data_IF_497768705497
#
_entry.id   IF_497768705497
#
_cell.length_a   1.000
_cell.length_b   1.000
_cell.length_c   1.000
_cell.angle_alpha   90.00
_cell.angle_beta   90.00
_cell.angle_gamma   90.00
#
_symmetry.space_group_name_H-M   'P 1'
#
loop_
_entity.id
_entity.type
_entity.pdbx_description
1 polymer ?
#
# COMPACT_ATOMS: atom_id res chain seq x y z
N UNK A 1 12.60 -12.71 -22.74
CA UNK A 1 12.12 -11.73 -22.13
C UNK A 1 11.99 -11.75 -20.70
N UNK A 2 12.29 -12.85 -20.12
CA UNK A 2 12.71 -13.44 -18.85
C UNK A 2 13.60 -12.98 -18.40
N UNK A 3 15.01 -12.89 -19.42
CA UNK A 3 16.31 -12.73 -18.88
C UNK A 3 16.28 -11.23 -18.72
N UNK A 4 15.26 -10.62 -19.26
CA UNK A 4 15.52 -8.93 -19.31
C UNK A 4 14.92 -8.52 -18.05
N UNK A 5 14.41 -9.19 -17.22
CA UNK A 5 13.53 -9.25 -15.68
C UNK A 5 14.16 -9.43 -14.92
N UNK A 6 15.62 -9.12 -14.24
CA UNK A 6 16.37 -9.50 -13.08
C UNK A 6 16.89 -11.31 -12.93
N UNK A 7 18.22 -11.23 -13.02
CA UNK A 7 18.61 -12.27 -13.33
C UNK A 7 18.37 -13.55 -12.27
N UNK A 8 18.14 -13.15 -11.31
CA UNK A 8 17.67 -14.38 -10.63
C UNK A 8 16.41 -15.02 -10.56
N UNK A 9 15.43 -14.78 -11.71
CA UNK A 9 14.55 -15.59 -11.79
C UNK A 9 14.31 -16.55 -12.18
N UNK A 10 15.50 -16.48 -13.42
CA UNK A 10 16.13 -17.89 -14.05
C UNK A 10 16.39 -18.56 -13.64
N UNK A 11 16.98 -18.48 -12.07
CA UNK A 11 17.81 -19.83 -10.83
C UNK A 11 16.72 -20.29 -10.34
N UNK A 12 15.26 -19.49 -10.48
CA UNK A 12 14.51 -20.01 -10.06
C UNK A 12 13.59 -21.85 -10.62
N UNK A 13 13.46 -22.93 -9.43
CA UNK A 13 13.11 -24.13 -10.23
C UNK A 13 11.57 -23.34 -10.79
N UNK A 14 11.76 -24.58 -12.17
CA UNK A 14 10.38 -24.35 -13.04
C UNK A 14 9.46 -25.22 -13.16
N UNK A 15 7.90 -25.23 -13.06
CA UNK A 15 7.32 -26.04 -13.30
C UNK A 15 6.66 -25.83 -14.62
N UNK A 16 6.10 -26.60 -15.57
CA UNK A 16 5.53 -26.09 -16.81
C UNK A 16 4.37 -27.46 -17.05
N UNK A 17 3.36 -26.06 -17.13
CA UNK A 17 2.16 -27.07 -17.12
C UNK A 17 1.22 -26.65 -18.57
N UNK A 18 1.24 -27.62 -19.30
CA UNK A 18 0.60 -27.74 -20.81
C UNK A 18 -1.23 -27.81 -20.15
N UNK A 19 -1.86 -26.67 -20.46
CA UNK A 19 -3.44 -26.21 -20.29
C UNK A 19 -3.86 -26.45 -21.57
N UNK A 20 -5.42 -26.85 -21.89
CA UNK A 20 -6.31 -27.11 -22.57
C UNK A 20 -5.66 -28.44 -23.73
N UNK A 21 -5.62 -29.79 -22.93
CA UNK A 21 -5.54 -30.66 -23.91
C UNK A 21 -6.69 -31.65 -24.35
N UNK A 22 -8.00 -30.70 -24.23
CA UNK A 22 -9.50 -30.97 -24.71
C UNK A 22 -9.29 -30.63 -25.93
N UNK A 23 -8.34 -29.52 -26.86
CA UNK A 23 -7.79 -29.17 -28.26
C UNK A 23 -7.15 -29.74 -29.04
N UNK A 24 -7.61 -29.69 -29.95
CA UNK A 24 -7.49 -30.84 -31.16
C UNK A 24 -5.58 -30.53 -31.70
N UNK A 25 -5.00 -31.34 -31.63
CA UNK A 25 -3.36 -31.55 -31.79
C UNK A 25 -2.79 -31.03 -30.63
N UNK A 26 -3.79 -30.73 -29.41
CA UNK A 26 -2.43 -30.36 -28.28
C UNK A 26 -1.63 -31.99 -27.75
N UNK A 27 -2.18 -32.76 -27.89
CA UNK A 27 -1.28 -34.25 -27.91
C UNK A 27 0.15 -34.01 -28.93
N UNK A 28 -0.12 -33.64 -30.01
CA UNK A 28 1.44 -33.75 -30.80
C UNK A 28 2.17 -32.60 -30.45
N UNK A 29 1.68 -31.41 -29.82
CA UNK A 29 2.45 -30.24 -29.29
C UNK A 29 3.16 -30.43 -28.17
N UNK A 30 2.82 -31.18 -27.30
CA UNK A 30 2.62 -31.46 -26.21
C UNK A 30 4.18 -32.85 -26.53
N UNK A 31 3.95 -33.64 -27.46
CA UNK A 31 5.12 -34.66 -27.64
C UNK A 31 6.21 -33.92 -27.81
N UNK A 32 5.95 -32.52 -28.96
CA UNK A 32 7.20 -31.90 -29.92
C UNK A 32 7.92 -31.68 -28.31
N UNK A 33 7.40 -30.71 -27.74
CA UNK A 33 7.91 -29.62 -26.52
C UNK A 33 8.74 -30.73 -25.87
N UNK A 34 7.92 -32.09 -25.06
CA UNK A 34 8.68 -32.51 -24.32
C UNK A 34 10.01 -33.36 -25.26
N UNK A 35 10.06 -33.66 -26.54
CA UNK A 35 11.28 -33.61 -26.88
C UNK A 35 12.56 -33.07 -27.00
N UNK A 36 11.85 -31.57 -27.09
CA UNK A 36 12.93 -30.39 -27.59
C UNK A 36 13.61 -30.02 -26.22
N UNK A 37 12.48 -30.19 -25.44
CA UNK A 37 12.80 -29.92 -23.89
C UNK A 37 12.87 -31.18 -22.62
N UNK A 38 13.65 -31.80 -22.95
CA UNK A 38 13.66 -33.06 -21.98
C UNK A 38 13.83 -32.77 -20.48
N UNK A 39 14.71 -31.73 -20.35
CA UNK A 39 14.99 -31.52 -18.78
C UNK A 39 13.61 -30.71 -17.76
N UNK A 40 12.40 -30.71 -18.21
CA UNK A 40 11.63 -29.85 -17.83
C UNK A 40 10.31 -31.03 -17.76
N UNK A 41 9.74 -30.52 -16.82
CA UNK A 41 8.56 -31.81 -16.19
C UNK A 41 7.71 -31.01 -16.73
N UNK A 42 6.81 -31.54 -17.42
CA UNK A 42 5.84 -30.79 -18.17
C UNK A 42 4.29 -31.96 -17.83
N UNK A 43 3.08 -31.32 -17.23
CA UNK A 43 1.74 -30.95 -16.29
C UNK A 43 1.04 -30.96 -17.34
N UNK A 44 0.11 -32.06 -17.97
CA UNK A 44 -0.88 -31.89 -18.41
C UNK A 44 -2.33 -31.55 -17.73
N UNK A 45 -3.20 -30.87 -18.66
CA UNK A 45 -4.02 -30.48 -17.48
C UNK A 45 -5.29 -29.82 -18.36
N UNK A 46 -6.14 -30.19 -17.96
CA UNK A 46 -7.50 -30.04 -18.96
C UNK A 46 -8.52 -29.01 -17.54
N UNK A 47 -8.01 -27.40 -17.45
CA UNK A 47 -8.36 -26.59 -16.16
C UNK A 47 -10.39 -26.59 -16.21
N UNK A 48 -10.95 -26.99 -17.16
CA UNK A 48 -12.25 -26.92 -17.26
C UNK A 48 -12.90 -28.11 -16.16
N UNK A 49 -12.36 -29.15 -16.45
CA UNK A 49 -12.83 -30.43 -15.58
C UNK A 49 -11.93 -30.62 -14.70
N UNK A 50 -11.34 -29.53 -14.02
CA UNK A 50 -9.97 -30.01 -13.34
C UNK A 50 -9.30 -31.18 -13.14
N UNK A 51 -8.77 -31.56 -14.53
CA UNK A 51 -7.94 -33.00 -14.54
C UNK A 51 -6.62 -32.36 -14.73
N UNK A 52 -6.08 -33.49 -14.14
CA UNK A 52 -4.10 -33.02 -13.90
C UNK A 52 -4.07 -32.23 -12.92
N UNK A 53 -4.89 -31.23 -12.42
CA UNK A 53 -4.47 -30.33 -11.63
C UNK A 53 -3.79 -30.80 -10.28
N UNK A 54 -4.48 -31.99 -10.10
CA UNK A 54 -3.85 -32.45 -8.10
C UNK A 54 -2.40 -33.22 -8.59
N UNK A 55 -2.07 -33.37 -9.96
CA UNK A 55 -0.71 -33.41 -9.92
C UNK A 55 0.58 -32.92 -9.78
N UNK A 56 -0.09 -31.41 -10.82
CA UNK A 56 0.59 -29.96 -10.72
C UNK A 56 0.49 -29.61 -9.13
N UNK A 57 -0.34 -29.37 -8.23
CA UNK A 57 -0.18 -29.48 -6.97
C UNK A 57 0.39 -29.79 -6.07
N UNK A 58 0.48 -31.18 -6.09
CA UNK A 58 1.19 -31.96 -5.09
C UNK A 58 3.11 -31.80 -5.70
N UNK A 59 3.62 -31.76 -7.08
CA UNK A 59 4.59 -31.48 -7.53
C UNK A 59 4.97 -30.07 -7.49
N UNK A 60 4.49 -28.98 -6.90
CA UNK A 60 4.68 -27.96 -6.19
C UNK A 60 5.24 -27.63 -5.43
N UNK A 61 3.95 -28.40 -4.14
CA UNK A 61 4.52 -28.78 -2.77
C UNK A 61 5.38 -29.26 -2.33
N UNK A 62 5.70 -30.00 -3.05
CA UNK A 62 7.30 -30.96 -3.08
C UNK A 62 8.29 -30.27 -3.34
N UNK A 63 8.04 -29.33 -4.58
CA UNK A 63 8.90 -28.43 -4.90
C UNK A 63 9.46 -27.07 -3.77
N UNK A 64 8.48 -26.90 -3.29
CA UNK A 64 8.65 -25.87 -2.49
C UNK A 64 9.19 -26.25 -0.94
N UNK A 65 9.02 -27.57 -0.65
CA UNK A 65 9.85 -28.72 0.30
C UNK A 65 11.12 -28.48 0.04
N UNK A 66 11.73 -28.77 -1.04
CA UNK A 66 12.79 -28.98 -1.37
C UNK A 66 14.10 -27.82 -1.55
N UNK A 67 13.56 -26.58 -1.84
CA UNK A 67 13.75 -25.41 -2.40
C UNK A 67 13.78 -25.17 -1.29
N UNK A 68 15.09 -24.29 -0.79
CA UNK A 68 15.93 -23.04 0.22
C UNK A 68 15.14 -22.03 -0.34
N UNK A 69 14.26 -21.55 0.72
CA UNK A 69 13.70 -20.20 0.60
C UNK A 69 14.40 -19.09 0.27
N UNK A 70 16.07 -19.21 1.41
CA UNK A 70 16.62 -18.39 1.69
C UNK A 70 17.75 -18.03 0.48
N UNK A 71 17.65 -18.84 -0.46
CA UNK A 71 18.62 -19.13 -1.61
C UNK A 71 18.16 -17.49 -2.70
N UNK A 72 16.97 -17.60 -2.97
CA UNK A 72 16.04 -16.21 -3.25
C UNK A 72 15.69 -15.08 -2.87
N UNK A 73 16.48 -15.08 -1.67
CA UNK A 73 15.59 -14.22 -0.75
C UNK A 73 16.81 -12.64 -1.44
N UNK A 74 16.12 -11.66 -2.21
CA UNK A 74 16.71 -10.59 -3.23
C UNK A 74 16.68 -9.48 -1.80
N UNK A 75 18.20 -9.98 -1.12
CA UNK A 75 19.12 -8.80 -0.47
C UNK A 75 19.00 -7.62 -1.11
N UNK A 76 18.30 -6.51 -0.75
CA UNK A 76 17.57 -5.70 -1.52
C UNK A 76 19.55 -5.01 -2.18
N UNK A 77 20.13 -5.73 -3.20
CA UNK A 77 21.06 -4.60 -3.87
C UNK A 77 21.12 -3.56 -3.35
N UNK A 78 22.10 -3.00 -3.12
CA UNK A 78 22.42 -1.48 -1.90
C UNK A 78 21.96 -0.54 -2.76
N UNK A 79 21.26 0.05 -3.71
CA UNK A 79 20.58 0.45 -4.99
C UNK A 79 19.47 0.54 -4.83
N UNK A 80 18.25 -0.17 -4.44
CA UNK A 80 16.94 0.15 -4.41
C UNK A 80 16.69 0.62 -3.08
N UNK A 81 16.82 2.08 -3.02
CA UNK A 81 15.80 2.63 -1.15
C UNK A 81 15.11 2.22 -1.17
N UNK A 82 14.91 0.98 -0.11
CA UNK A 82 13.77 0.59 0.30
C UNK A 82 13.04 1.28 1.17
N UNK A 83 12.29 2.47 0.44
CA UNK A 83 11.39 3.00 1.28
C UNK A 83 10.77 2.39 2.35
N UNK A 84 11.35 1.86 3.31
CA UNK A 84 10.49 1.29 4.11
C UNK A 84 8.96 2.23 4.94
N UNK A 85 8.07 2.43 4.01
CA UNK A 85 7.17 2.94 4.58
C UNK A 85 6.38 1.83 6.08
N UNK A 86 7.38 2.49 6.91
CA UNK A 86 6.51 2.13 8.29
C UNK A 86 5.45 3.54 8.40
N UNK A 87 4.76 2.58 8.66
CA UNK A 87 3.48 3.03 9.11
C UNK A 87 3.54 3.86 10.39
N UNK A 88 4.01 5.01 10.49
CA UNK A 88 4.74 5.56 11.81
C UNK A 88 2.74 5.93 11.70
N UNK A 89 1.98 5.65 12.99
CA UNK A 89 1.20 6.71 12.82
C UNK A 89 1.18 8.05 12.97
N UNK A 90 0.80 8.49 11.94
CA UNK A 90 0.89 10.04 11.99
C UNK A 90 0.39 10.91 13.42
N UNK A 91 1.15 10.96 14.02
CA UNK A 91 1.41 11.19 15.06
C UNK A 91 0.34 12.95 14.46
N UNK A 92 -0.83 12.85 15.40
CA UNK A 92 -1.84 13.98 15.18
C UNK A 92 -0.54 15.23 15.19
N UNK A 93 -0.57 16.00 14.32
CA UNK A 93 0.56 17.34 13.42
C UNK A 93 -0.17 18.23 14.62
N UNK A 94 -0.25 18.33 15.92
CA UNK A 94 -1.15 19.47 16.19
C UNK A 94 -0.02 20.39 17.24
N UNK A 95 -0.15 21.30 17.32
CA UNK A 95 0.90 21.96 18.25
C UNK A 95 -0.11 23.26 18.65
N UNK A 96 0.65 23.90 20.05
CA UNK A 96 -0.48 24.72 20.47
C UNK A 96 0.56 25.30 21.22
N UNK A 97 0.60 26.96 20.92
CA UNK A 97 1.37 27.66 21.71
C UNK A 97 0.24 28.96 21.75
N UNK A 98 0.82 29.60 23.55
CA UNK A 98 0.13 30.34 23.99
C UNK A 98 0.62 31.50 23.98
N UNK A 99 0.34 32.43 22.84
CA UNK A 99 0.91 33.80 22.25
C UNK A 99 0.48 34.94 23.62
N UNK A 100 -0.63 34.93 24.27
CA UNK A 100 -1.09 35.65 24.81
C UNK A 100 -2.22 35.60 25.77
N UNK A 101 -2.47 36.34 26.99
CA UNK A 101 -3.33 35.84 27.68
C UNK A 101 -4.81 35.16 27.35
N UNK A 102 -5.26 34.55 27.01
CA UNK A 102 -6.49 34.11 25.83
C UNK A 102 -6.26 33.80 24.72
N UNK A 103 -5.16 33.90 24.24
CA UNK A 103 -5.13 33.85 22.90
C UNK A 103 -4.10 32.47 22.64
N UNK A 104 -3.96 31.77 21.61
CA UNK A 104 -3.88 30.35 21.44
C UNK A 104 -3.16 30.41 20.03
N UNK A 105 -2.11 29.86 19.42
CA UNK A 105 -1.88 30.23 18.11
C UNK A 105 -1.55 28.39 17.73
N UNK A 106 -2.38 28.15 16.93
CA UNK A 106 -2.68 26.21 16.70
C UNK A 106 -2.17 26.37 15.79
N UNK A 107 -1.01 25.40 15.13
CA UNK A 107 -0.31 24.91 14.14
C UNK A 107 -0.40 23.62 13.97
N UNK A 108 -0.69 23.41 12.36
CA UNK A 108 -1.01 21.46 12.07
C UNK A 108 -0.65 21.88 10.56
N UNK A 109 0.55 20.74 10.15
CA UNK A 109 0.69 20.41 8.91
C UNK A 109 -0.15 19.88 7.65
N UNK A 110 -1.44 19.11 8.49
CA UNK A 110 -1.91 18.04 7.95
C UNK A 110 -3.47 19.85 7.43
N UNK A 111 -3.93 20.04 8.24
CA UNK A 111 -4.57 21.13 8.59
C UNK A 111 -4.42 22.37 7.58
N UNK A 112 -3.22 22.66 7.40
CA UNK A 112 -2.91 23.87 6.71
C UNK A 112 -2.66 23.04 5.11
N UNK A 113 -2.11 22.27 4.89
CA UNK A 113 -2.39 21.61 3.07
C UNK A 113 -3.54 21.23 3.34
N UNK A 114 -4.53 21.21 3.75
CA UNK A 114 -5.93 20.67 3.11
C UNK A 114 -6.85 22.40 3.55
N UNK A 115 -5.92 23.13 4.22
CA UNK A 115 -6.48 24.60 3.74
C UNK A 115 -6.44 25.46 2.67
N UNK A 116 -4.98 25.23 1.99
CA UNK A 116 -4.10 25.94 0.86
C UNK A 116 -4.65 25.71 -0.17
N UNK A 117 -6.15 24.14 -0.77
CA UNK A 117 -6.78 23.67 -1.61
C UNK A 117 -7.79 24.39 -1.44
N UNK A 118 -8.10 25.23 -0.47
CA UNK A 118 -9.83 26.29 -0.14
C UNK A 118 -9.30 27.64 -0.07
N UNK A 119 -10.44 28.48 -1.00
CA UNK A 119 -10.07 29.77 -0.85
C UNK A 119 -11.78 30.21 0.08
N UNK A 120 -11.25 30.75 1.37
CA UNK A 120 -11.84 30.99 2.48
C UNK A 120 -12.87 32.53 2.01
N UNK A 121 -14.05 32.55 1.32
CA UNK A 121 -14.67 33.70 0.62
C UNK A 121 -16.03 34.61 1.01
N UNK A 122 -16.71 33.12 1.49
CA UNK A 122 -17.92 33.08 1.83
C UNK A 122 -18.57 32.82 3.74
N UNK A 123 -19.16 32.88 3.92
CA UNK A 123 -19.59 32.26 5.44
C UNK A 123 -20.20 31.39 5.46
N UNK A 124 -20.25 30.47 4.27
CA UNK A 124 -20.43 29.09 3.88
C UNK A 124 -19.58 28.03 4.35
N UNK A 125 -17.96 28.57 3.34
CA UNK A 125 -16.98 28.06 3.94
C UNK A 125 -16.42 27.76 4.97
N UNK A 126 -16.45 29.04 5.58
CA UNK A 126 -16.08 29.36 7.42
C UNK A 126 -17.04 28.23 8.09
N UNK A 127 -18.17 27.99 7.32
CA UNK A 127 -19.14 26.85 8.39
C UNK A 127 -18.16 25.17 8.26
N UNK A 128 -17.85 25.21 6.86
CA UNK A 128 -17.19 24.36 6.45
C UNK A 128 -15.64 23.97 7.15
N UNK A 129 -15.25 24.91 7.36
CA UNK A 129 -13.91 24.93 7.99
C UNK A 129 -14.07 24.66 9.71
N UNK A 130 -15.00 25.23 10.30
CA UNK A 130 -15.47 24.53 11.19
C UNK A 130 -16.08 22.99 11.39
N UNK A 131 -16.49 22.14 10.36
CA UNK A 131 -16.57 21.33 10.05
C UNK A 131 -15.85 20.14 9.91
N UNK A 132 -14.89 20.89 8.96
CA UNK A 132 -13.35 20.24 9.28
C UNK A 132 -12.66 20.14 10.16
N UNK A 133 -12.38 21.27 11.11
CA UNK A 133 -11.68 21.02 12.47
C UNK A 133 -12.69 19.81 13.53
N UNK A 134 -13.54 19.76 13.37
CA UNK A 134 -14.44 18.87 14.44
C UNK A 134 -13.99 17.42 13.32
N UNK A 135 -14.22 17.45 12.85
CA UNK A 135 -13.81 16.10 12.10
C UNK A 135 -12.39 15.48 11.96
N UNK A 136 -11.25 16.55 12.35
CA UNK A 136 -9.96 15.87 12.54
C UNK A 136 -9.63 16.20 14.09
N UNK A 137 -10.89 16.27 14.85
CA UNK A 137 -10.53 16.15 16.55
C UNK A 137 -9.90 17.29 16.91
N UNK A 138 -10.03 18.82 16.28
CA UNK A 138 -9.01 20.06 16.44
C UNK A 138 -9.88 20.07 17.51
N UNK A 139 -11.28 20.46 18.09
CA UNK A 139 -12.11 20.79 18.68
C UNK A 139 -11.61 20.10 20.28
N UNK A 140 -11.28 18.96 20.16
CA UNK A 140 -11.00 17.78 20.91
C UNK A 140 -9.63 18.32 21.79
N UNK A 141 -8.55 18.73 20.54
CA UNK A 141 -7.68 18.30 21.23
C UNK A 141 -7.02 19.65 21.71
N UNK A 142 -7.67 21.21 21.42
CA UNK A 142 -8.04 22.33 21.64
C UNK A 142 -8.51 22.33 23.21
N UNK A 143 -9.30 21.31 23.64
CA UNK A 143 -9.92 21.41 24.71
C UNK A 143 -9.10 20.62 26.09
N UNK A 144 -8.60 19.48 25.56
CA UNK A 144 -7.40 18.49 25.97
C UNK A 144 -6.50 19.55 26.51
N UNK A 145 -6.11 20.92 25.72
CA UNK A 145 -5.05 21.30 26.52
C UNK A 145 -5.14 22.46 26.97
N UNK A 146 -6.82 22.68 27.72
CA UNK A 146 -7.28 23.51 28.59
C UNK A 146 -7.97 24.78 27.78
N UNK A 147 -7.66 25.21 26.46
CA UNK A 147 -8.77 26.49 25.70
C UNK A 147 -9.63 26.33 26.19
N UNK A 148 -10.22 27.39 26.77
CA UNK A 148 -12.02 27.44 27.15
C UNK A 148 -12.13 28.53 26.21
N UNK A 149 -13.64 27.86 26.85
CA UNK A 149 -15.01 29.12 25.89
C UNK A 149 -14.45 30.19 26.01
N UNK A 150 -14.61 31.36 24.66
CA UNK A 150 -14.63 32.26 24.53
C UNK A 150 -12.79 32.90 24.39
N UNK A 151 -12.01 32.13 24.02
CA UNK A 151 -10.96 31.98 24.09
C UNK A 151 -10.52 32.19 22.52
N UNK A 152 -9.31 32.78 22.15
CA UNK A 152 -8.84 33.34 20.65
C UNK A 152 -7.93 32.50 20.68
N UNK A 153 -8.22 31.63 19.02
CA UNK A 153 -7.17 30.90 18.06
C UNK A 153 -7.29 31.55 17.05
N UNK A 154 -5.43 31.70 16.98
CA UNK A 154 -4.82 31.96 15.86
C UNK A 154 -4.67 31.00 14.93
N UNK A 155 -5.02 30.55 13.43
CA UNK A 155 -4.79 29.38 13.04
C UNK A 155 -4.25 30.17 11.62
N UNK A 156 -2.62 30.25 11.05
CA UNK A 156 -2.54 30.54 9.94
C UNK A 156 -2.98 32.19 9.88
N UNK A 157 -2.85 32.59 8.64
CA UNK A 157 -3.84 34.26 8.47
C UNK A 157 -5.01 34.58 9.23
N UNK A 158 -5.92 33.55 10.11
CA UNK A 158 -7.40 33.57 10.55
C UNK A 158 -7.46 32.96 11.89
N UNK A 159 -8.10 34.05 12.50
CA UNK A 159 -8.40 34.24 14.10
C UNK A 159 -10.01 33.96 14.21
N UNK A 160 -10.20 33.09 15.41
CA UNK A 160 -11.73 32.86 15.84
C UNK A 160 -11.76 32.63 17.22
N UNK A 161 -12.56 32.81 17.69
CA UNK A 161 -13.16 32.59 19.04
C UNK A 161 -13.57 31.10 19.20
N UNK A 162 -12.93 30.42 19.94
CA UNK A 162 -13.50 28.90 20.72
C UNK A 162 -14.61 29.01 21.10
N UNK A 163 -15.61 28.47 20.73
CA UNK A 163 -17.29 28.28 21.08
C UNK A 163 -17.13 26.89 21.35
N UNK A 164 -18.13 26.06 22.21
CA UNK A 164 -17.74 24.80 22.99
C UNK A 164 -19.16 24.59 22.83
#
# INVERSE_FOLDING_TARGET
ELEAYQWRLLERPMVVVANKMDMDGAEEKVFAFKQRYPQYEVFETITLINEGLQAVIYAVADLLDTVDKQAFVITPSTEEEVVLFKFEPKVSDFTLELVEPQTWHFSSATVAHQMSRQTITSDVDVFRLAQLFRKMGVDEYLREQGVEDGDTVIFEDIQFEFID
#
